data_IF_109816550698
#
_entry.id   IF_109816550698
#
_cell.length_a   1.000
_cell.length_b   1.000
_cell.length_c   1.000
_cell.angle_alpha   90.00
_cell.angle_beta   90.00
_cell.angle_gamma   90.00
#
_symmetry.space_group_name_H-M   'P 1'
#
loop_
_entity.id
_entity.type
_entity.pdbx_description
1 polymer ?
#
# COMPACT_ATOMS: atom_id res chain seq x y z
N UNK A 1 -11.03 -24.05 13.31
CA UNK A 1 -11.53 -22.60 12.86
C UNK A 1 -11.35 -21.89 14.32
N UNK A 2 -11.88 -22.30 15.58
CA UNK A 2 -11.43 -21.07 16.59
C UNK A 2 -9.74 -21.52 17.33
N UNK A 3 -8.99 -22.14 16.98
CA UNK A 3 -7.82 -22.53 17.08
C UNK A 3 -7.10 -21.87 16.47
N UNK A 4 -7.13 -21.83 15.00
CA UNK A 4 -6.33 -20.79 13.71
C UNK A 4 -6.43 -19.42 14.49
N UNK A 5 -7.80 -18.98 14.10
CA UNK A 5 -8.13 -17.53 14.69
C UNK A 5 -7.51 -17.24 16.20
N UNK A 6 -7.04 -18.07 17.26
CA UNK A 6 -6.33 -17.73 18.33
C UNK A 6 -4.70 -17.89 18.04
N UNK A 7 -4.19 -18.56 16.98
CA UNK A 7 -2.92 -18.51 16.79
C UNK A 7 -2.66 -17.34 15.86
N UNK A 8 -3.51 -17.04 15.41
CA UNK A 8 -3.03 -15.44 14.13
C UNK A 8 -3.00 -14.64 14.71
N UNK A 9 -4.14 -14.30 16.02
CA UNK A 9 -4.03 -13.22 16.46
C UNK A 9 -3.29 -13.30 17.66
N UNK A 10 -3.02 -14.22 18.37
CA UNK A 10 -1.92 -14.43 19.04
C UNK A 10 -0.13 -13.66 18.48
N UNK A 11 -0.12 -13.54 17.33
CA UNK A 11 1.24 -12.97 16.74
C UNK A 11 1.37 -11.89 16.40
N UNK A 12 1.98 -11.09 17.17
CA UNK A 12 2.38 -9.76 17.02
C UNK A 12 2.90 -8.93 15.77
N UNK A 13 3.79 -10.35 15.54
CA UNK A 13 4.15 -9.88 13.89
C UNK A 13 3.01 -9.70 12.76
N UNK A 14 1.73 -11.01 13.08
CA UNK A 14 0.94 -11.01 12.40
C UNK A 14 -0.10 -9.51 11.85
N UNK A 15 -0.47 -9.03 13.93
CA UNK A 15 -1.16 -7.92 13.45
C UNK A 15 -0.91 -7.17 13.29
N UNK A 16 0.61 -6.59 13.52
CA UNK A 16 1.27 -5.11 12.61
C UNK A 16 1.42 -5.51 11.04
N UNK A 17 1.82 -6.99 10.78
CA UNK A 17 1.14 -6.82 9.45
C UNK A 17 0.14 -7.20 8.87
N UNK A 18 -1.04 -7.16 9.67
CA UNK A 18 -2.52 -6.83 9.15
C UNK A 18 -2.60 -5.48 9.09
N UNK A 19 -2.24 -4.88 9.90
CA UNK A 19 -3.26 -3.37 10.21
C UNK A 19 -1.99 -2.40 8.83
N UNK A 20 -0.75 -2.88 8.98
CA UNK A 20 0.08 -2.49 7.94
C UNK A 20 -0.48 -2.76 6.42
N UNK A 21 -0.60 -4.07 6.08
CA UNK A 21 -1.39 -4.26 4.66
C UNK A 21 -2.85 -3.63 4.54
N UNK A 22 -3.70 -3.44 5.98
CA UNK A 22 -4.59 -3.24 5.26
C UNK A 22 -5.13 -1.26 5.53
N UNK A 23 -3.78 -1.02 6.10
CA UNK A 23 -3.98 0.20 6.20
C UNK A 23 -3.43 0.95 4.66
N UNK A 24 -1.85 -0.17 3.96
CA UNK A 24 -1.97 -0.12 2.89
C UNK A 24 -2.75 -0.21 1.86
N UNK A 25 -4.01 -0.91 1.84
CA UNK A 25 -4.95 -1.22 0.60
C UNK A 25 -5.57 -0.05 0.62
N UNK A 26 -6.23 0.55 1.75
CA UNK A 26 -7.19 1.76 2.34
C UNK A 26 -6.38 2.90 1.30
N UNK A 27 -5.21 3.48 1.29
CA UNK A 27 -4.67 4.47 1.08
C UNK A 27 -3.94 4.08 -0.84
N UNK A 28 -4.21 2.83 -1.37
CA UNK A 28 -3.90 2.58 -2.64
C UNK A 28 -4.94 2.54 -3.07
N UNK A 29 -6.54 2.07 -2.93
CA UNK A 29 -8.14 2.06 -3.18
C UNK A 29 -8.19 3.70 -2.94
N UNK A 30 -8.34 4.02 -2.11
CA UNK A 30 -8.26 5.59 -2.39
C UNK A 30 -7.12 6.80 -3.36
N UNK A 31 -6.23 6.50 -3.38
CA UNK A 31 -5.72 7.06 -4.20
C UNK A 31 -5.97 6.42 -5.35
N UNK A 32 -6.43 5.50 -5.87
CA UNK A 32 -5.99 4.35 -6.96
C UNK A 32 -7.17 5.54 -7.72
N UNK A 33 -8.53 5.46 -7.18
CA UNK A 33 -9.93 6.16 -7.64
C UNK A 33 -9.79 7.65 -7.95
N UNK A 34 -9.09 7.90 -6.97
CA UNK A 34 -9.36 9.77 -6.64
C UNK A 34 -7.89 10.71 -7.47
N UNK A 35 -6.91 9.94 -7.84
CA UNK A 35 -5.75 9.62 -8.62
C UNK A 35 -6.39 10.74 -10.16
N UNK A 36 -6.91 9.68 -10.38
CA UNK A 36 -7.72 9.75 -12.12
C UNK A 36 -8.74 10.82 -12.01
N UNK A 37 -9.02 11.22 -10.84
CA UNK A 37 -10.30 12.74 -10.49
C UNK A 37 -9.17 13.95 -10.22
N UNK A 38 -8.02 13.57 -9.55
CA UNK A 38 -6.83 14.60 -9.71
C UNK A 38 -6.60 15.07 -11.10
N UNK A 39 -6.26 14.08 -11.97
CA UNK A 39 -5.94 14.50 -13.44
C UNK A 39 -7.08 15.37 -13.93
N UNK A 40 -7.98 15.08 -13.57
CA UNK A 40 -9.18 15.14 -14.93
C UNK A 40 -9.36 16.99 -14.29
N UNK A 41 -9.87 17.05 -12.75
CA UNK A 41 -9.72 18.30 -11.97
C UNK A 41 -8.57 19.54 -12.27
N UNK A 42 -7.57 18.72 -11.93
CA UNK A 42 -6.63 19.72 -11.67
C UNK A 42 -5.68 20.04 -12.88
N UNK A 43 -5.20 18.95 -14.07
CA UNK A 43 -4.90 19.07 -14.88
C UNK A 43 -5.65 19.43 -16.13
N UNK A 44 -7.00 19.42 -16.26
CA UNK A 44 -7.98 19.64 -17.12
C UNK A 44 -7.69 18.44 -18.16
N UNK A 45 -7.77 17.13 -17.76
CA UNK A 45 -7.48 15.95 -18.41
C UNK A 45 -8.86 15.23 -19.14
N UNK A 46 -9.11 14.61 -20.20
CA UNK A 46 -10.00 14.30 -20.32
C UNK A 46 -10.18 12.95 -19.78
N UNK A 47 -11.49 11.89 -19.47
CA UNK A 47 -11.52 10.98 -18.47
C UNK A 47 -10.54 9.90 -19.76
N UNK A 48 -10.78 10.04 -20.87
CA UNK A 48 -10.19 8.40 -21.76
C UNK A 48 -8.33 9.01 -21.57
N UNK A 49 -7.88 10.23 -21.34
CA UNK A 49 -6.37 10.57 -21.65
C UNK A 49 -6.60 10.35 -19.94
N UNK A 50 -6.32 10.29 -19.01
CA UNK A 50 -6.40 10.48 -17.11
C UNK A 50 -6.81 8.83 -17.35
N UNK A 51 -7.52 8.36 -18.15
CA UNK A 51 -7.93 6.34 -17.76
C UNK A 51 -6.60 5.95 -18.23
N UNK A 52 -6.23 6.04 -19.41
CA UNK A 52 -5.33 5.50 -20.36
C UNK A 52 -4.22 5.60 -19.62
N UNK A 53 -3.64 7.03 -20.06
CA UNK A 53 -2.20 7.13 -19.23
C UNK A 53 -1.66 6.69 -17.60
N UNK A 54 -2.89 6.73 -16.82
CA UNK A 54 -2.78 5.69 -15.54
C UNK A 54 -2.80 4.35 -15.57
N UNK A 55 -3.31 4.20 -16.44
CA UNK A 55 -4.25 2.32 -16.26
C UNK A 55 -2.31 1.30 -16.85
N UNK A 56 -1.69 2.70 -17.94
CA UNK A 56 -0.15 1.79 -18.50
C UNK A 56 0.60 2.50 -17.44
N UNK A 57 0.79 3.71 -16.90
CA UNK A 57 1.84 3.81 -16.29
C UNK A 57 1.80 2.74 -14.99
N UNK A 58 0.54 3.59 -13.98
CA UNK A 58 0.64 2.51 -12.85
C UNK A 58 0.31 0.87 -12.85
N UNK A 59 -0.81 1.05 -13.57
CA UNK A 59 -0.30 -0.59 -14.13
C UNK A 59 0.62 -1.28 -14.20
N UNK A 60 1.43 -1.21 -14.82
CA UNK A 60 2.78 -1.70 -15.25
C UNK A 60 3.78 -1.66 -13.95
N UNK A 61 3.79 -0.38 -13.60
CA UNK A 61 4.54 -0.16 -12.36
C UNK A 61 4.36 -1.09 -11.50
N UNK A 62 2.79 -1.03 -10.54
CA UNK A 62 2.14 -2.15 -10.13
C UNK A 62 2.75 -3.76 -10.69
N UNK A 63 2.66 -4.37 -11.47
CA UNK A 63 3.46 -5.60 -11.60
C UNK A 63 4.85 -5.38 -11.59
N UNK A 64 5.39 -4.51 -12.03
CA UNK A 64 6.78 -4.35 -11.67
C UNK A 64 7.38 -4.35 -10.19
N UNK A 65 6.54 -3.30 -9.44
CA UNK A 65 6.58 -3.52 -8.39
C UNK A 65 6.53 -4.75 -7.74
N UNK A 66 5.24 -5.63 -7.91
CA UNK A 66 5.21 -7.05 -7.12
C UNK A 66 6.14 -8.04 -7.16
N UNK A 67 6.76 -8.53 -8.60
CA UNK A 67 7.62 -8.74 -9.11
C UNK A 67 9.16 -8.65 -8.25
N UNK A 68 9.79 -7.40 -8.63
CA UNK A 68 10.86 -6.89 -7.91
C UNK A 68 10.73 -7.62 -6.07
N UNK A 69 9.74 -6.62 -5.40
CA UNK A 69 9.28 -7.12 -4.13
C UNK A 69 9.71 -8.87 -3.72
N UNK A 70 8.48 -9.70 -4.86
CA UNK A 70 9.16 -11.19 -4.90
C UNK A 70 10.64 -11.39 -4.59
N UNK A 71 11.70 -11.17 -6.18
CA UNK A 71 13.11 -10.89 -6.12
C UNK A 71 13.32 -10.70 -4.77
N UNK A 72 13.28 -9.99 -4.37
CA UNK A 72 13.71 -9.05 -3.28
C UNK A 72 13.72 -10.07 -2.11
N UNK A 73 12.82 -10.39 -1.22
CA UNK A 73 12.07 -11.16 -0.53
C UNK A 73 13.07 -12.62 -0.73
N UNK A 74 12.77 -13.11 -1.44
CA UNK A 74 13.81 -14.00 -2.17
C UNK A 74 15.30 -14.21 -2.00
N UNK A 75 15.92 -13.20 -2.55
CA UNK A 75 17.44 -12.80 -2.11
C UNK A 75 17.86 -12.44 -0.89
N UNK A 76 17.25 -11.67 -0.38
CA UNK A 76 17.51 -11.15 0.96
C UNK A 76 16.40 -11.49 2.42
N UNK A 77 15.33 -12.41 2.07
CA UNK A 77 14.74 -12.76 3.03
C UNK A 77 15.39 -14.10 3.47
N UNK A 78 16.24 -14.43 2.02
CA UNK A 78 17.10 -15.83 2.66
C UNK A 78 18.60 -15.56 3.94
N UNK A 79 19.20 -14.90 4.33
CA UNK A 79 20.01 -14.18 5.23
C UNK A 79 19.18 -13.59 6.42
N UNK A 80 18.37 -13.03 5.89
CA UNK A 80 17.60 -12.61 7.42
C UNK A 80 16.29 -12.24 7.01
N UNK A 81 15.32 -13.07 7.86
CA UNK A 81 13.40 -12.92 7.28
C UNK A 81 13.26 -11.60 7.98
N UNK A 82 13.85 -10.91 8.64
CA UNK A 82 13.27 -9.03 9.09
C UNK A 82 13.54 -8.22 7.28
N UNK A 83 14.35 -9.10 6.14
CA UNK A 83 14.37 -8.07 5.73
C UNK A 83 13.29 -8.15 4.39
N UNK A 84 12.58 -9.31 4.78
CA UNK A 84 11.13 -9.38 4.42
C UNK A 84 10.16 -8.41 4.44
N UNK A 85 10.24 -7.50 5.45
CA UNK A 85 9.27 -6.73 6.02
C UNK A 85 9.46 -5.18 6.07
N UNK A 86 11.61 -5.19 6.38
CA UNK A 86 12.24 -3.84 6.37
C UNK A 86 12.44 -3.48 4.96
N UNK A 87 12.34 -4.25 3.67
CA UNK A 87 12.49 -3.59 2.30
C UNK A 87 10.92 -2.38 2.05
N UNK A 88 9.61 -3.71 2.12
CA UNK A 88 8.75 -2.37 2.22
C UNK A 88 8.29 -1.74 2.63
N UNK A 89 8.64 -1.34 4.23
CA UNK A 89 8.72 -0.31 5.20
C UNK A 89 9.42 0.75 5.14
N UNK A 90 11.10 0.35 3.99
CA UNK A 90 11.28 1.64 3.86
C UNK A 90 11.02 2.04 2.73
N UNK A 91 10.51 1.34 1.50
CA UNK A 91 10.45 1.67 0.14
C UNK A 91 8.75 2.12 0.16
N UNK A 92 8.04 2.02 0.99
CA UNK A 92 6.85 3.21 1.55
C UNK A 92 7.01 4.14 2.20
N UNK A 93 8.68 4.10 3.25
CA UNK A 93 9.22 5.72 3.74
C UNK A 93 9.30 6.65 2.40
N UNK A 94 9.80 5.94 1.35
CA UNK A 94 11.16 6.96 0.32
C UNK A 94 9.41 7.36 -0.59
N UNK A 95 8.81 6.16 -0.57
CA UNK A 95 7.90 6.82 -1.69
C UNK A 95 6.50 7.89 -1.25
N UNK A 96 6.57 7.98 -0.24
CA UNK A 96 5.63 9.64 0.63
C UNK A 96 5.65 10.84 0.26
N UNK A 97 7.50 10.79 0.30
CA UNK A 97 7.90 12.08 -0.68
C UNK A 97 7.51 12.46 -2.13
N UNK A 98 7.82 11.19 -2.96
CA UNK A 98 7.89 11.20 -4.13
C UNK A 98 6.73 11.33 -4.56
N UNK A 99 5.15 10.82 -3.85
CA UNK A 99 3.93 10.81 -4.14
C UNK A 99 3.52 12.44 -3.60
N UNK A 100 4.03 12.81 -3.13
CA UNK A 100 4.06 14.06 -2.43
C UNK A 100 4.48 15.21 -3.96
N UNK A 101 5.37 14.82 -4.10
CA UNK A 101 6.36 15.40 -5.16
C UNK A 101 5.27 15.41 -6.64
N UNK A 102 5.19 14.23 -6.69
CA UNK A 102 3.98 13.73 -8.14
C UNK A 102 2.98 14.41 -8.38
N UNK A 103 2.16 14.50 -6.96
CA UNK A 103 0.95 15.51 -6.72
C UNK A 103 0.63 17.11 -6.57
N UNK A 104 2.30 17.43 -6.46
CA UNK A 104 2.80 18.81 -5.88
C UNK A 104 3.07 19.75 -8.07
N UNK A 105 3.27 18.98 -8.74
CA UNK A 105 3.75 19.22 -9.93
C UNK A 105 2.68 19.89 -11.06
N UNK A 106 2.90 20.87 -12.01
CA UNK A 106 1.64 21.18 -12.56
C UNK A 106 1.48 20.81 -14.10
N UNK A 107 2.82 20.04 -14.42
CA UNK A 107 2.84 19.52 -15.59
C UNK A 107 2.44 17.92 -15.49
N UNK A 108 1.15 17.24 -15.61
CA UNK A 108 0.47 16.19 -15.67
C UNK A 108 1.52 15.24 -16.55
N UNK A 109 2.48 15.01 -17.36
CA UNK A 109 3.17 13.91 -17.87
C UNK A 109 4.28 13.94 -16.55
N UNK A 110 5.02 14.67 -16.24
CA UNK A 110 6.10 14.83 -15.08
C UNK A 110 5.27 14.31 -13.85
N UNK A 111 3.69 14.65 -13.85
CA UNK A 111 3.59 14.13 -12.30
C UNK A 111 3.38 12.79 -12.64
N UNK A 112 2.64 12.36 -13.76
CA UNK A 112 2.75 10.35 -14.07
C UNK A 112 4.34 9.75 -14.09
N UNK A 113 5.14 10.61 -14.50
CA UNK A 113 6.28 9.46 -14.11
C UNK A 113 7.06 10.00 -12.57
N UNK A 114 6.43 11.09 -11.83
CA UNK A 114 7.17 10.91 -10.86
C UNK A 114 6.24 9.91 -9.76
N UNK A 115 5.11 9.52 -10.07
CA UNK A 115 4.30 8.62 -9.81
C UNK A 115 4.27 6.80 -9.72
N UNK A 116 5.09 6.67 -10.67
CA UNK A 116 5.84 5.56 -11.62
C UNK A 116 6.88 4.63 -10.15
N UNK A 117 7.66 5.22 -9.88
CA UNK A 117 8.39 5.02 -8.58
C UNK A 117 7.88 4.71 -7.49
N UNK A 118 7.15 5.62 -6.66
CA UNK A 118 6.46 5.35 -5.53
C UNK A 118 5.42 4.74 -5.62
N UNK A 119 5.07 4.31 -6.84
CA UNK A 119 3.81 2.53 -7.24
C UNK A 119 4.41 1.23 -7.05
N UNK A 120 5.50 1.76 -7.65
CA UNK A 120 6.30 0.43 -7.47
C UNK A 120 6.95 -0.12 -6.23
N UNK A 121 7.45 0.98 -5.51
CA UNK A 121 7.78 0.62 -3.97
C UNK A 121 6.73 0.42 -3.21
N UNK A 122 5.28 0.78 -3.56
CA UNK A 122 4.18 0.36 -2.58
C UNK A 122 3.73 -1.04 -3.04
N UNK A 123 3.95 -1.69 -4.51
CA UNK A 123 3.60 -2.84 -4.61
C UNK A 123 4.67 -3.55 -3.83
N UNK A 124 5.62 -3.55 -4.11
CA UNK A 124 6.55 -4.66 -3.27
C UNK A 124 6.57 -5.03 -2.12
N UNK A 125 5.43 -4.69 -0.96
CA UNK A 125 5.16 -5.30 -0.01
C UNK A 125 3.91 -6.76 -0.39
N UNK A 126 3.38 -6.62 -1.24
CA UNK A 126 2.62 -7.99 -1.61
C UNK A 126 3.16 -9.37 -1.46
N UNK A 127 4.48 -9.58 -2.48
CA UNK A 127 4.56 -10.98 -1.64
C UNK A 127 5.56 -11.20 -0.65
N UNK A 128 6.01 -10.67 0.03
CA UNK A 128 6.95 -10.44 1.13
C UNK A 128 6.26 -10.76 2.32
N UNK A 129 5.11 -9.68 2.12
CA UNK A 129 4.13 -9.41 3.78
C UNK A 129 3.03 -10.96 3.58
N UNK A 130 2.69 -11.78 2.70
CA UNK A 130 1.80 -12.91 2.77
C UNK A 130 3.27 -13.62 2.75
N UNK A 131 4.18 -14.02 2.50
CA UNK A 131 5.24 -15.29 2.61
C UNK A 131 5.41 -15.05 4.13
N UNK A 132 5.55 -13.73 5.15
CA UNK A 132 5.27 -13.92 6.31
C UNK A 132 4.35 -14.07 7.46
N UNK A 133 3.00 -13.67 7.03
CA UNK A 133 2.10 -14.77 7.10
C UNK A 133 1.69 -15.65 6.58
N UNK A 134 1.80 -16.56 6.02
CA UNK A 134 2.25 -17.90 6.11
C UNK A 134 3.53 -18.63 6.86
N UNK A 135 4.46 -18.04 7.08
CA UNK A 135 5.22 -18.37 7.56
C UNK A 135 5.29 -18.27 9.27
N UNK A 136 4.35 -17.58 9.60
CA UNK A 136 3.89 -17.34 11.37
C UNK A 136 3.02 -18.43 11.74
N UNK A 137 2.41 -18.80 10.66
CA UNK A 137 1.34 -20.23 11.54
C UNK A 137 1.92 -21.23 10.96
N UNK A 138 1.07 -22.28 11.67
CA UNK A 138 1.12 -23.36 10.80
C UNK A 138 0.43 -23.78 9.88
N UNK A 139 0.92 -24.66 9.03
CA UNK A 139 0.78 -25.34 7.47
C UNK A 139 -0.69 -25.19 7.27
N UNK A 140 -1.88 -25.52 8.52
CA UNK A 140 -3.35 -25.98 8.56
C UNK A 140 -3.96 -24.59 8.12
N UNK A 141 -3.35 -23.48 8.89
CA UNK A 141 -3.88 -22.24 9.85
C UNK A 141 -3.52 -21.06 7.85
N UNK A 142 -2.31 -21.67 7.37
CA UNK A 142 -1.69 -20.56 6.04
C UNK A 142 -2.77 -19.97 5.40
N UNK A 143 -3.56 -21.28 4.94
CA UNK A 143 -4.97 -20.34 4.22
C UNK A 143 -6.04 -19.16 5.33
N UNK A 144 -5.94 -19.44 6.32
CA UNK A 144 -6.92 -18.05 7.09
C UNK A 144 -6.57 -17.53 7.15
N UNK A 145 -5.08 -17.51 8.05
CA UNK A 145 -4.32 -16.11 7.82
C UNK A 145 -4.09 -15.05 6.31
N UNK A 146 -4.17 -15.80 5.41
CA UNK A 146 -3.94 -15.00 4.58
C UNK A 146 -5.22 -14.44 4.19
N UNK A 147 -6.61 -15.18 4.28
CA UNK A 147 -8.21 -14.69 4.03
C UNK A 147 -8.46 -13.49 4.95
N UNK A 148 -7.93 -13.92 6.23
CA UNK A 148 -7.72 -12.46 7.03
C UNK A 148 -7.13 -11.26 6.82
N UNK A 149 -6.10 -11.52 6.26
CA UNK A 149 -5.56 -10.28 5.13
C UNK A 149 -6.28 -9.70 4.20
N UNK A 150 -6.68 -10.22 3.47
CA UNK A 150 -7.48 -9.99 2.29
C UNK A 150 -8.83 -9.57 2.49
N UNK A 151 -9.16 -10.21 3.78
CA UNK A 151 -10.68 -9.59 4.28
C UNK A 151 -10.50 -8.38 5.14
N UNK A 152 -9.21 -7.79 5.69
CA UNK A 152 -8.96 -6.67 6.32
C UNK A 152 -8.59 -5.43 4.47
N UNK A 153 -7.92 -5.96 3.68
CA UNK A 153 -7.53 -5.00 2.79
C UNK A 153 -8.65 -4.64 2.05
N UNK A 154 -9.86 -5.58 1.98
CA UNK A 154 -11.15 -5.26 1.06
C UNK A 154 -12.03 -4.78 1.91
N UNK A 155 -12.71 -5.23 3.33
CA UNK A 155 -13.41 -4.45 4.23
C UNK A 155 -12.48 -2.64 4.68
N UNK A 156 -11.32 -2.30 4.35
CA UNK A 156 -11.06 -1.38 5.33
C UNK A 156 -10.58 -0.49 3.77
N UNK A 157 -9.83 -1.06 3.15
CA UNK A 157 -9.30 -0.64 1.68
C UNK A 157 -10.39 -0.21 0.76
N UNK A 158 -10.75 -1.23 0.32
CA UNK A 158 -11.78 -1.01 -0.90
C UNK A 158 -12.93 -0.55 -0.40
N UNK A 159 -13.51 -0.69 0.96
CA UNK A 159 -15.04 -0.48 1.21
C UNK A 159 -15.16 1.23 1.77
N UNK A 160 -13.82 1.42 2.41
CA UNK A 160 -13.54 2.89 3.74
C UNK A 160 -12.84 3.54 2.45
N UNK A 161 -11.82 3.55 1.92
CA UNK A 161 -10.56 4.08 1.31
C UNK A 161 -11.33 4.94 0.06
N UNK A 162 -12.01 4.90 -0.64
CA UNK A 162 -12.25 5.64 -1.91
C UNK A 162 -13.55 6.68 -0.69
N UNK A 163 -14.44 5.85 -0.56
CA UNK A 163 -15.41 7.08 0.28
C UNK A 163 -15.00 7.93 1.38
N UNK A 164 -13.81 7.98 2.16
CA UNK A 164 -13.61 8.38 2.98
C UNK A 164 -12.48 9.88 1.69
N UNK A 165 -11.65 9.34 0.80
CA UNK A 165 -11.65 10.35 0.46
C UNK A 165 -12.26 11.18 -0.61
N UNK A 166 -13.10 10.50 -1.11
CA UNK A 166 -14.48 11.52 -1.80
C UNK A 166 -15.03 12.88 -0.40
N UNK A 167 -15.24 12.06 0.71
CA UNK A 167 -16.05 12.81 1.96
C UNK A 167 -14.18 14.06 1.96
N UNK A 168 -13.78 13.90 1.97
CA UNK A 168 -12.93 14.73 2.47
C UNK A 168 -12.38 15.85 1.20
N UNK A 169 -12.92 14.90 0.14
CA UNK A 169 -12.54 16.45 -0.63
C UNK A 169 -13.54 17.09 -1.06
N UNK A 170 -14.84 16.66 -0.57
CA UNK A 170 -16.12 17.65 -0.77
C UNK A 170 -16.09 18.47 0.34
N UNK A 171 -15.79 18.23 1.77
CA UNK A 171 -15.27 18.96 2.64
C UNK A 171 -14.41 20.14 2.91
N UNK A 172 -13.49 19.90 0.67
CA UNK A 172 -12.31 20.88 1.00
C UNK A 172 -12.67 21.54 -0.41
N UNK A 173 -13.80 21.58 -0.83
CA UNK A 173 -14.71 22.17 -1.99
C UNK A 173 -14.28 23.87 -1.71
N UNK A 174 -15.27 24.02 -0.60
CA UNK A 174 -15.38 25.92 -0.16
C UNK A 174 -13.95 26.01 0.24
N UNK A 175 -13.27 25.54 0.01
CA UNK A 175 -11.82 26.03 0.31
C UNK A 175 -10.52 26.33 -0.39
N UNK A 176 -10.40 25.04 -1.49
CA UNK A 176 -10.12 24.76 -2.88
C UNK A 176 -10.39 24.54 -3.86
N UNK A 177 -11.71 24.43 -3.99
CA UNK A 177 -12.36 24.46 -4.96
C UNK A 177 -12.15 23.24 -6.33
N UNK A 178 -11.48 23.44 -7.26
CA UNK A 178 -11.55 21.93 -8.15
C UNK A 178 -9.69 21.30 -7.27
N UNK A 179 -8.98 21.99 -6.55
CA UNK A 179 -7.86 21.45 -6.26
C UNK A 179 -8.19 20.24 -5.22
N UNK A 180 -9.54 20.45 -4.69
CA UNK A 180 -9.98 19.66 -3.32
C UNK A 180 -9.30 18.63 -3.15
N UNK A 181 -9.41 17.78 -4.11
CA UNK A 181 -8.62 16.42 -4.30
C UNK A 181 -7.00 16.37 -4.76
N UNK A 182 -6.40 17.00 -4.82
CA UNK A 182 -5.01 17.38 -4.60
C UNK A 182 -4.82 17.48 -2.90
N UNK A 183 -4.96 18.13 -2.72
CA UNK A 183 -5.19 18.59 -0.97
C UNK A 183 -5.31 17.21 -0.10
N UNK A 184 -6.49 16.15 -0.49
CA UNK A 184 -6.51 14.76 0.08
C UNK A 184 -5.44 13.95 -0.48
N UNK A 185 -4.69 13.83 -1.57
CA UNK A 185 -3.76 13.10 -2.15
C UNK A 185 -2.36 13.29 -1.55
N UNK A 186 -2.27 14.97 -0.79
CA UNK A 186 -1.51 15.45 -0.66
C UNK A 186 -1.30 14.89 1.33
N UNK A 187 -2.13 15.10 1.91
CA UNK A 187 -2.46 13.84 3.11
C UNK A 187 -2.01 12.40 3.00
N UNK A 188 -2.64 11.90 1.94
CA UNK A 188 -2.71 10.54 1.86
C UNK A 188 -0.89 10.08 1.28
N UNK A 189 -0.39 11.19 0.72
CA UNK A 189 0.92 10.72 0.40
C UNK A 189 2.04 10.40 1.91
N UNK A 190 1.71 11.41 2.75
CA UNK A 190 2.02 11.21 3.84
C UNK A 190 1.61 10.14 4.61
N UNK A 191 0.78 10.10 5.04
CA UNK A 191 0.19 8.88 5.79
C UNK A 191 0.52 7.58 5.32
N UNK A 192 1.22 7.45 3.92
CA UNK A 192 2.03 6.11 3.82
C UNK A 192 3.16 5.90 4.97
N UNK A 193 3.23 6.83 5.75
CA UNK A 193 4.36 6.54 6.57
C UNK A 193 3.63 5.60 7.82
N UNK A 194 2.46 5.67 7.90
CA UNK A 194 1.82 4.79 9.34
C UNK A 194 2.36 3.20 9.11
N UNK A 195 1.93 3.14 7.22
CA UNK A 195 2.23 1.34 7.32
C UNK A 195 3.60 1.23 7.27
N UNK A 196 4.46 1.68 6.90
CA UNK A 196 5.45 1.85 6.58
C UNK A 196 6.21 1.16 7.89
N UNK A 197 5.59 1.94 8.81
CA UNK A 197 6.07 2.11 10.29
C UNK A 197 5.66 0.41 11.10
N UNK A 198 4.46 0.34 10.62
CA UNK A 198 3.72 -1.33 10.94
C UNK A 198 4.18 -2.25 10.34
N UNK A 199 4.78 -1.97 9.39
CA UNK A 199 5.65 -3.31 8.05
C UNK A 199 7.43 -3.29 9.08
N UNK A 200 7.83 -1.67 9.65
CA UNK A 200 8.92 -2.49 9.94
C UNK A 200 9.19 -2.80 11.93
N UNK A 201 8.08 -2.21 12.59
CA UNK A 201 7.94 -3.29 13.94
C UNK A 201 7.47 -4.30 13.22
N UNK A 202 6.85 -5.37 12.22
CA UNK A 202 6.42 -6.24 12.10
C UNK A 202 8.06 -7.24 11.97
N UNK A 203 8.97 -6.72 11.17
CA UNK A 203 9.94 -7.09 10.82
C UNK A 203 10.74 -7.18 12.35
N UNK A 204 10.96 -6.65 13.25
CA UNK A 204 11.45 -6.41 14.41
C UNK A 204 10.90 -8.37 14.91
N UNK A 205 10.00 -8.37 14.74
CA UNK A 205 9.51 -9.55 15.50
C UNK A 205 9.62 -11.04 15.06
N UNK A 206 9.70 -10.87 13.45
CA UNK A 206 9.88 -11.52 12.61
C UNK A 206 10.52 -13.55 13.35
N UNK A 207 11.75 -12.93 13.27
CA UNK A 207 12.79 -13.80 13.68
C UNK A 207 12.53 -14.41 15.28
N UNK A 208 11.33 -14.09 16.03
CA UNK A 208 11.19 -14.33 17.21
C UNK A 208 10.13 -15.41 16.94
N UNK A 209 8.87 -14.62 16.16
CA UNK A 209 7.82 -15.49 15.79
C UNK A 209 7.43 -17.06 15.02
N UNK A 210 8.25 -16.23 14.20
CA UNK A 210 8.22 -17.22 12.76
C UNK A 210 8.56 -18.61 13.02
N UNK A 211 7.97 -19.91 12.64
CA UNK A 211 7.96 -21.14 12.75
C UNK A 211 9.43 -21.87 12.20
N UNK A 212 10.24 -22.30 12.73
CA UNK A 212 11.20 -23.00 11.65
C UNK A 212 10.72 -23.99 10.89
N UNK A 213 9.59 -24.11 9.54
CA UNK A 213 9.38 -25.16 8.89
C UNK A 213 10.24 -26.07 8.87
#
# INVERSE_FOLDING_TARGET
VGEAIREVFGSRAFLFIFIAASFTAFLSYGKGLWTISFFIRTHGLSTTEAGLSMAVALGVAGVIGTLLGGKMADKFGANDKRHLLTFPAVGMAIAAPLLFAGYWVDDWRVAVALLIVPTILNAAYYGPAYACVQGLVRPEARAMAASMVVFGQNLIGLGMGPLLFGMLSDELIPFAGQDSVRWVLFGAAWLGIIPAFFFWRASLRLKAEMKSG
#
